data_IF_180576884481
#
_entry.id   IF_180576884481
#
_cell.length_a   1.000
_cell.length_b   1.000
_cell.length_c   1.000
_cell.angle_alpha   90.00
_cell.angle_beta   90.00
_cell.angle_gamma   90.00
#
_symmetry.space_group_name_H-M   'P 1'
#
loop_
_entity.id
_entity.type
_entity.pdbx_description
1 polymer ?
#
# COMPACT_ATOMS: atom_id res chain seq x y z
N UNK A 1 -34.14 77.31 -20.89
CA UNK A 1 -33.81 75.67 -21.26
C UNK A 1 -32.69 75.23 -21.08
N UNK A 2 -32.83 74.73 -19.54
CA UNK A 2 -31.24 73.65 -19.17
C UNK A 2 -31.60 72.52 -19.65
N UNK A 3 -30.88 71.80 -20.13
CA UNK A 3 -30.84 70.39 -20.43
C UNK A 3 -30.18 69.84 -19.75
N UNK A 4 -30.63 68.61 -18.78
CA UNK A 4 -30.26 67.95 -17.96
C UNK A 4 -29.60 66.71 -18.89
N UNK A 5 -28.14 66.73 -18.85
CA UNK A 5 -27.71 65.62 -19.27
C UNK A 5 -27.76 63.86 -18.10
N UNK A 6 -28.31 63.54 -18.39
CA UNK A 6 -28.56 61.68 -17.66
C UNK A 6 -27.25 60.74 -18.40
N UNK A 7 -26.36 60.97 -17.01
CA UNK A 7 -25.33 59.91 -17.39
C UNK A 7 -25.37 58.76 -16.91
N UNK A 8 -26.24 57.61 -17.53
CA UNK A 8 -26.16 56.34 -17.62
C UNK A 8 -24.49 55.45 -17.33
N UNK A 9 -23.96 55.52 -15.96
CA UNK A 9 -22.83 54.92 -15.82
C UNK A 9 -23.17 53.30 -15.47
N UNK A 10 -22.99 52.80 -16.85
CA UNK A 10 -23.10 50.96 -16.56
C UNK A 10 -22.02 50.48 -16.00
N UNK A 11 -22.50 49.98 -14.87
CA UNK A 11 -21.21 49.47 -13.71
C UNK A 11 -21.33 48.02 -14.23
N UNK A 12 -20.08 48.11 -15.57
CA UNK A 12 -20.17 46.58 -15.73
C UNK A 12 -18.95 45.91 -14.32
N UNK A 13 -19.98 45.27 -13.71
CA UNK A 13 -19.65 44.55 -12.46
C UNK A 13 -17.97 43.36 -13.39
N UNK A 14 -16.98 43.28 -13.39
CA UNK A 14 -16.64 42.20 -13.98
C UNK A 14 -16.74 41.28 -13.13
N UNK A 15 -17.36 40.31 -14.25
CA UNK A 15 -17.22 38.75 -13.36
C UNK A 15 -15.79 38.30 -12.68
N UNK A 16 -15.66 38.54 -11.81
CA UNK A 16 -14.96 37.79 -11.04
C UNK A 16 -15.12 36.28 -10.80
N UNK A 17 -14.47 35.66 -11.58
CA UNK A 17 -14.73 34.04 -11.15
C UNK A 17 -13.66 34.55 -10.11
N UNK A 18 -13.74 33.99 -9.15
CA UNK A 18 -13.09 33.55 -8.16
C UNK A 18 -12.26 32.01 -8.21
N UNK A 19 -10.99 32.18 -8.37
CA UNK A 19 -10.33 30.85 -8.37
C UNK A 19 -10.51 29.88 -7.41
N UNK A 20 -10.48 28.11 -7.48
CA UNK A 20 -10.69 27.43 -6.74
C UNK A 20 -9.98 27.80 -5.46
N UNK A 21 -10.30 27.55 -4.36
CA UNK A 21 -9.22 27.43 -3.27
C UNK A 21 -9.43 27.53 -1.54
N UNK A 22 -8.47 26.15 -1.15
CA UNK A 22 -9.11 26.54 0.42
C UNK A 22 -9.30 28.41 1.01
N UNK A 23 -10.21 28.94 1.63
CA UNK A 23 -10.38 29.92 2.62
C UNK A 23 -10.65 29.34 3.94
N UNK A 24 -9.52 29.55 4.70
CA UNK A 24 -10.24 28.86 6.45
C UNK A 24 -10.85 27.41 6.01
N UNK A 25 -11.82 27.60 6.70
CA UNK A 25 -13.17 26.06 6.66
C UNK A 25 -13.79 26.32 5.97
N UNK A 26 -13.73 27.15 4.24
CA UNK A 26 -14.31 26.97 3.04
C UNK A 26 -13.96 27.06 1.45
N UNK A 27 -14.09 25.91 1.43
CA UNK A 27 -13.30 25.46 0.08
C UNK A 27 -14.08 26.57 -1.06
N UNK A 28 -13.83 27.00 -1.88
CA UNK A 28 -14.27 27.91 -3.24
C UNK A 28 -14.21 26.99 -4.24
N UNK A 29 -15.25 26.82 -5.01
CA UNK A 29 -15.27 26.16 -6.24
C UNK A 29 -15.96 26.19 -7.43
N UNK A 30 -15.33 25.15 -8.27
CA UNK A 30 -16.19 25.47 -9.92
C UNK A 30 -17.80 24.98 -9.38
N UNK A 31 -18.88 25.08 -10.40
CA UNK A 31 -20.22 24.06 -10.33
C UNK A 31 -19.56 23.16 -10.48
N UNK A 32 -18.82 21.79 -10.99
CA UNK A 32 -18.59 20.29 -10.78
C UNK A 32 -18.42 20.22 -9.05
N UNK A 33 -17.14 20.58 -9.30
CA UNK A 33 -16.74 20.26 -7.05
C UNK A 33 -17.79 20.87 -6.73
N UNK A 34 -18.51 21.86 -6.87
CA UNK A 34 -19.59 21.84 -5.76
C UNK A 34 -20.43 21.03 -5.13
N UNK A 35 -21.04 20.75 -7.40
CA UNK A 35 -21.67 19.55 -6.91
C UNK A 35 -21.54 18.41 -6.46
N UNK A 36 -20.34 17.66 -6.67
CA UNK A 36 -19.28 16.24 -6.32
C UNK A 36 -19.54 16.33 -4.40
N UNK A 37 -19.08 17.85 -4.13
CA UNK A 37 -18.68 18.28 -3.14
C UNK A 37 -20.00 17.98 -1.90
N UNK A 38 -21.09 18.36 -2.24
CA UNK A 38 -22.39 18.68 -2.03
C UNK A 38 -23.42 17.33 -2.09
N UNK A 39 -23.34 16.44 -2.82
CA UNK A 39 -23.42 14.60 -2.79
C UNK A 39 -22.70 14.10 -1.91
N UNK A 40 -21.24 14.30 -1.64
CA UNK A 40 -20.83 13.48 -0.44
C UNK A 40 -21.25 13.91 0.21
N UNK A 41 -21.19 14.96 0.86
CA UNK A 41 -22.50 15.38 2.12
C UNK A 41 -23.47 14.98 2.59
N UNK A 42 -24.24 14.26 1.35
CA UNK A 42 -25.52 13.73 1.49
C UNK A 42 -25.58 12.46 1.44
N UNK A 43 -24.60 12.24 1.69
CA UNK A 43 -23.98 10.74 0.85
C UNK A 43 -24.21 9.92 2.12
N UNK A 44 -23.91 8.66 2.64
CA UNK A 44 -23.76 8.14 3.79
C UNK A 44 -21.94 7.91 4.81
N UNK A 45 -21.23 8.84 3.39
CA UNK A 45 -19.88 9.06 3.61
C UNK A 45 -19.75 9.81 5.23
N UNK A 46 -20.62 11.10 4.59
CA UNK A 46 -20.23 12.66 5.40
C UNK A 46 -19.75 12.20 6.85
N UNK A 47 -19.99 10.79 7.54
CA UNK A 47 -19.71 10.49 8.86
C UNK A 47 -18.86 9.28 8.88
N UNK A 48 -17.93 8.91 7.52
CA UNK A 48 -16.88 8.36 7.95
C UNK A 48 -15.51 8.65 7.55
N UNK A 49 -14.60 7.69 7.70
CA UNK A 49 -12.91 7.90 7.09
C UNK A 49 -12.88 7.71 5.71
N UNK A 50 -11.83 8.18 5.21
CA UNK A 50 -10.95 7.94 4.05
C UNK A 50 -9.44 7.16 4.59
N UNK A 51 -9.06 6.40 5.03
CA UNK A 51 -7.66 5.98 5.96
C UNK A 51 -7.03 5.62 4.74
N UNK A 52 -6.06 6.61 4.99
CA UNK A 52 -4.26 6.60 3.95
C UNK A 52 -3.52 5.54 4.49
N UNK A 53 -3.17 4.51 3.66
CA UNK A 53 -2.33 3.19 4.46
C UNK A 53 -0.83 4.25 3.20
N UNK A 54 0.44 4.45 4.28
CA UNK A 54 1.10 5.16 3.74
C UNK A 54 2.17 4.10 3.80
N UNK A 55 2.63 3.72 2.31
CA UNK A 55 3.80 2.86 2.05
C UNK A 55 4.69 3.25 1.24
N UNK A 56 5.76 2.69 0.64
CA UNK A 56 6.72 2.71 -0.15
C UNK A 56 7.03 1.24 -0.73
N UNK A 57 6.48 1.04 -1.73
CA UNK A 57 6.91 -0.38 -3.07
C UNK A 57 8.82 0.02 -2.99
N UNK A 58 9.17 -1.58 -3.18
CA UNK A 58 10.44 -1.17 -2.68
C UNK A 58 10.91 -2.95 -3.91
N UNK A 59 11.22 -2.07 -4.70
CA UNK A 59 12.38 -2.65 -5.35
C UNK A 59 13.57 -3.49 -4.91
N UNK A 60 14.33 -4.68 -4.65
CA UNK A 60 15.47 -4.33 -4.51
C UNK A 60 16.64 -4.15 -5.22
N UNK A 61 16.28 -4.16 -6.48
CA UNK A 61 17.38 -3.53 -6.91
C UNK A 61 16.78 -3.21 -8.71
N UNK A 62 15.79 -1.70 -9.02
CA UNK A 62 15.91 -1.44 -9.97
C UNK A 62 16.48 -0.29 -10.46
N UNK A 63 16.49 -0.77 -11.54
CA UNK A 63 17.38 0.81 -12.72
C UNK A 63 18.69 1.62 -12.02
N UNK A 64 19.24 0.84 -10.56
CA UNK A 64 20.92 0.85 -10.05
C UNK A 64 21.10 0.01 -9.51
N UNK A 65 22.32 -0.10 -9.08
CA UNK A 65 22.81 -0.94 -8.21
C UNK A 65 22.65 -1.50 -6.83
N UNK A 66 21.87 -2.33 -6.26
CA UNK A 66 21.61 -2.61 -4.76
C UNK A 66 21.80 -2.09 -3.86
N UNK A 67 23.56 -1.72 -4.11
CA UNK A 67 23.73 -0.52 -2.73
C UNK A 67 23.06 0.67 -2.54
N UNK A 68 22.95 1.02 -3.64
CA UNK A 68 21.77 2.56 -4.26
C UNK A 68 20.61 2.18 -4.02
N UNK A 69 20.41 1.32 -4.06
CA UNK A 69 18.79 1.26 -3.83
C UNK A 69 18.27 1.29 -2.51
N UNK A 70 19.71 0.44 -1.70
CA UNK A 70 19.21 0.54 -0.03
C UNK A 70 19.65 1.76 0.59
N UNK A 71 20.63 2.35 -0.19
CA UNK A 71 20.83 3.96 0.31
C UNK A 71 19.49 4.86 0.26
N UNK A 72 19.12 4.71 -0.88
CA UNK A 72 17.72 5.30 -1.31
C UNK A 72 16.73 4.91 -0.20
N UNK A 73 16.63 3.80 -0.16
CA UNK A 73 15.56 3.34 1.09
C UNK A 73 15.73 3.64 2.25
N UNK A 74 17.20 3.89 2.72
CA UNK A 74 17.31 4.31 3.86
C UNK A 74 17.11 5.68 4.22
N UNK A 75 17.78 6.66 3.17
CA UNK A 75 17.69 8.10 3.22
C UNK A 75 16.36 8.48 2.70
N UNK A 76 15.72 8.44 1.84
CA UNK A 76 14.25 8.64 1.33
C UNK A 76 13.40 8.32 1.83
N UNK A 77 13.43 6.94 2.46
CA UNK A 77 12.01 6.68 3.04
C UNK A 77 11.72 6.43 4.54
N UNK A 78 13.00 5.05 4.75
CA UNK A 78 12.65 4.69 6.00
C UNK A 78 13.05 5.80 7.16
N UNK A 79 14.65 6.52 7.06
CA UNK A 79 14.72 7.17 7.94
C UNK A 79 13.84 8.61 8.35
N UNK A 80 13.69 9.02 6.97
CA UNK A 80 12.24 10.38 6.80
C UNK A 80 10.91 9.83 7.62
N UNK A 81 10.65 8.42 7.49
CA UNK A 81 9.46 8.07 8.17
C UNK A 81 9.32 7.66 9.62
N UNK A 82 10.43 7.18 9.85
CA UNK A 82 11.00 6.92 11.24
C UNK A 82 10.84 8.02 11.97
N UNK A 83 11.61 9.38 11.55
CA UNK A 83 10.91 10.92 12.16
C UNK A 83 10.25 10.97 11.89
N UNK A 84 9.34 11.52 11.08
CA UNK A 84 7.98 11.59 11.19
C UNK A 84 6.84 11.22 12.17
N UNK A 85 7.24 9.90 12.68
CA UNK A 85 6.47 8.99 13.61
C UNK A 85 6.74 9.44 14.79
N UNK A 86 7.86 10.15 14.73
CA UNK A 86 8.17 10.87 16.27
C UNK A 86 7.54 12.44 16.11
N UNK A 87 7.44 13.24 15.53
CA UNK A 87 7.04 14.24 15.01
C UNK A 87 5.50 14.58 15.24
N UNK A 88 4.74 13.74 14.40
CA UNK A 88 3.30 13.35 14.31
C UNK A 88 2.41 12.47 14.65
N UNK A 89 2.09 12.01 16.08
CA UNK A 89 1.39 11.04 16.42
C UNK A 89 -0.47 10.42 16.22
N UNK A 90 -0.58 10.83 14.73
CA UNK A 90 -1.51 10.47 14.08
C UNK A 90 -0.91 9.80 12.68
N UNK A 91 0.31 9.91 12.92
CA UNK A 91 0.94 9.42 11.43
C UNK A 91 1.15 7.98 11.63
N UNK A 92 1.25 7.06 10.65
CA UNK A 92 0.71 5.84 10.55
C UNK A 92 1.26 5.35 9.58
N UNK A 93 2.39 3.98 9.26
CA UNK A 93 3.23 3.27 8.00
C UNK A 93 3.01 1.92 7.86
N UNK A 94 2.65 1.52 6.71
CA UNK A 94 3.63 0.51 6.41
C UNK A 94 4.53 0.14 5.67
N UNK A 95 5.03 -1.29 6.06
CA UNK A 95 6.45 -1.54 5.37
C UNK A 95 6.39 -2.92 4.82
N UNK A 96 5.83 -3.28 3.62
CA UNK A 96 5.79 -4.03 2.43
C UNK A 96 6.31 -5.46 2.76
N UNK A 97 7.40 -5.43 3.27
CA UNK A 97 8.05 -6.49 3.02
C UNK A 97 9.31 -6.91 4.38
N UNK A 98 9.27 -7.80 5.10
CA UNK A 98 10.38 -8.38 6.00
C UNK A 98 11.60 -7.74 6.17
N UNK A 99 12.16 -8.24 4.93
CA UNK A 99 13.92 -7.95 4.72
C UNK A 99 14.05 -6.88 4.48
N UNK A 100 13.43 -5.78 4.16
CA UNK A 100 13.35 -4.39 4.10
C UNK A 100 13.58 -3.79 5.65
N UNK A 101 12.90 -4.43 6.69
CA UNK A 101 12.81 -3.68 7.84
C UNK A 101 14.28 -4.75 8.61
N UNK A 102 14.62 -5.61 8.00
CA UNK A 102 15.45 -6.20 8.42
C UNK A 102 16.73 -6.15 8.45
N UNK A 103 17.21 -5.41 6.98
CA UNK A 103 18.20 -5.00 6.41
C UNK A 103 18.50 -3.42 7.09
N UNK A 104 17.32 -2.85 7.52
CA UNK A 104 17.40 -1.38 7.59
C UNK A 104 17.96 -1.35 9.60
N UNK A 105 17.26 -2.19 10.22
CA UNK A 105 17.85 -2.54 11.54
C UNK A 105 19.12 -2.50 11.58
N UNK A 106 19.75 -3.74 10.81
CA UNK A 106 21.11 -4.33 10.64
C UNK A 106 21.75 -3.13 10.46
N UNK A 107 21.89 -2.28 9.39
CA UNK A 107 22.72 -1.12 9.29
C UNK A 107 22.54 0.18 10.27
N UNK A 108 21.29 0.14 10.81
CA UNK A 108 20.86 1.41 11.51
C UNK A 108 20.49 0.37 13.21
N UNK A 109 21.47 0.00 14.03
CA UNK A 109 20.76 -1.29 15.38
C UNK A 109 20.40 0.25 15.99
N UNK A 110 20.70 1.33 16.48
CA UNK A 110 20.08 2.05 17.10
C UNK A 110 18.21 2.66 16.82
N UNK A 111 18.38 2.47 15.62
CA UNK A 111 16.73 2.84 15.37
C UNK A 111 15.78 1.71 15.94
N UNK A 112 16.00 0.13 16.55
CA UNK A 112 15.22 -0.73 16.69
C UNK A 112 14.55 -0.45 17.90
N UNK A 113 14.56 0.49 18.90
CA UNK A 113 13.52 0.30 19.88
C UNK A 113 12.45 1.05 19.38
N UNK A 114 12.89 2.22 18.65
CA UNK A 114 11.68 2.90 17.92
C UNK A 114 10.74 2.13 16.66
N UNK A 115 11.51 1.30 16.68
CA UNK A 115 10.43 -0.26 15.50
C UNK A 115 9.50 -1.09 16.51
N UNK A 116 10.08 -1.45 17.89
CA UNK A 116 9.35 -2.21 18.76
C UNK A 116 8.28 -1.23 19.27
N UNK A 117 8.86 0.07 19.44
CA UNK A 117 7.73 0.94 20.33
C UNK A 117 6.42 1.12 19.33
N UNK A 118 6.91 1.74 17.71
CA UNK A 118 5.95 1.96 16.95
C UNK A 118 5.09 0.62 16.34
N UNK A 119 5.39 -0.49 16.31
CA UNK A 119 4.92 -1.44 16.28
C UNK A 119 3.84 -1.87 17.27
N UNK A 120 4.53 -1.78 18.49
CA UNK A 120 3.37 -1.90 19.91
C UNK A 120 2.13 -1.24 20.13
N UNK A 121 2.58 0.39 19.48
CA UNK A 121 1.54 1.66 19.45
C UNK A 121 0.60 0.91 18.12
N UNK A 122 0.71 0.04 17.26
CA UNK A 122 -0.12 -0.31 15.83
C UNK A 122 0.11 0.78 14.94
N UNK A 123 1.12 1.74 14.59
CA UNK A 123 1.94 2.59 14.00
C UNK A 123 2.34 2.22 12.57
N UNK A 124 3.05 0.78 12.98
CA UNK A 124 3.67 0.58 12.01
C UNK A 124 3.33 -0.85 11.15
N UNK A 125 2.65 -1.21 10.18
CA UNK A 125 2.52 -2.63 9.98
C UNK A 125 3.37 -2.97 8.95
N UNK A 126 4.11 -4.45 9.28
CA UNK A 126 4.76 -5.16 8.21
C UNK A 126 4.28 -6.45 7.60
N UNK A 127 4.22 -6.32 6.40
CA UNK A 127 3.86 -7.26 5.77
C UNK A 127 4.38 -8.74 6.28
N UNK A 128 3.88 -9.83 5.77
CA UNK A 128 4.52 -11.41 6.30
C UNK A 128 5.30 -12.17 5.72
N UNK A 129 5.53 -11.82 4.16
CA UNK A 129 6.11 -12.10 3.56
C UNK A 129 7.94 -11.75 3.78
N UNK A 130 8.85 -12.61 3.64
CA UNK A 130 10.32 -12.49 3.43
C UNK A 130 10.62 -10.89 2.86
N UNK A 131 9.91 -11.07 1.43
CA UNK A 131 9.86 -10.27 0.31
C UNK A 131 8.34 -10.43 -0.54
N UNK A 132 8.40 -10.15 -1.82
CA UNK A 132 7.66 -9.59 -2.50
C UNK A 132 7.84 -10.93 -3.83
N UNK A 133 7.20 -11.96 -4.04
CA UNK A 133 7.75 -12.65 -4.80
C UNK A 133 6.97 -12.68 -6.06
N UNK A 134 7.49 -12.91 -6.87
CA UNK A 134 6.99 -13.46 -8.73
C UNK A 134 6.15 -14.83 -8.60
N UNK A 135 4.72 -14.57 -7.61
CA UNK A 135 3.88 -15.86 -7.29
C UNK A 135 4.21 -16.80 -8.18
N UNK A 136 4.03 -16.58 -9.40
CA UNK A 136 4.07 -18.03 -10.19
C UNK A 136 5.44 -18.28 -10.88
N UNK A 137 6.25 -17.86 -10.56
CA UNK A 137 7.62 -18.15 -10.83
C UNK A 137 7.92 -19.31 -10.33
N UNK A 138 7.55 -19.33 -9.15
CA UNK A 138 8.73 -19.89 -8.06
C UNK A 138 7.45 -20.95 -7.49
N UNK A 139 8.54 -22.30 -6.80
CA UNK A 139 8.16 -23.53 -5.86
C UNK A 139 6.59 -23.00 -5.01
N UNK A 140 5.52 -23.72 -4.56
CA UNK A 140 5.17 -23.61 -3.61
C UNK A 140 5.61 -23.55 -2.26
N UNK A 141 6.98 -24.44 -1.95
CA UNK A 141 7.16 -24.56 -1.15
C UNK A 141 8.44 -23.31 -1.22
N UNK A 142 8.56 -22.60 -2.17
CA UNK A 142 9.24 -21.14 -2.01
C UNK A 142 8.55 -20.05 -1.61
N UNK A 143 7.04 -19.87 -2.06
CA UNK A 143 6.44 -19.52 -1.82
C UNK A 143 5.85 -19.40 -0.08
N UNK A 144 5.80 -21.35 0.63
CA UNK A 144 5.18 -20.88 1.61
C UNK A 144 6.56 -20.81 2.74
N UNK A 145 7.62 -20.47 2.62
CA UNK A 145 8.90 -19.63 2.88
C UNK A 145 9.38 -18.35 3.23
N UNK A 146 8.38 -17.74 2.00
CA UNK A 146 8.31 -16.41 2.26
C UNK A 146 7.96 -16.14 3.40
N UNK A 147 6.24 -16.63 3.86
CA UNK A 147 5.86 -15.94 4.94
C UNK A 147 6.30 -16.81 6.25
N UNK A 148 7.05 -17.89 5.94
CA UNK A 148 7.05 -18.53 7.07
C UNK A 148 9.23 -18.27 8.29
N UNK A 149 9.08 -17.36 6.83
CA UNK A 149 11.07 -16.64 6.67
C UNK A 149 10.29 -15.20 7.91
N UNK A 150 9.55 -14.25 7.08
CA UNK A 150 8.89 -13.20 7.20
C UNK A 150 8.43 -13.36 8.60
N UNK A 151 7.38 -13.99 9.16
CA UNK A 151 6.55 -13.99 10.40
C UNK A 151 7.46 -14.62 11.23
N UNK A 152 7.75 -15.75 11.10
CA UNK A 152 9.19 -16.11 11.87
C UNK A 152 10.27 -14.98 12.36
N UNK A 153 10.77 -14.15 11.76
CA UNK A 153 11.60 -13.32 12.28
C UNK A 153 10.84 -11.93 12.66
N UNK A 154 9.47 -11.39 12.38
CA UNK A 154 8.89 -10.76 12.88
C UNK A 154 8.33 -11.02 14.36
N UNK A 155 7.69 -12.23 14.40
CA UNK A 155 7.51 -13.09 15.96
C UNK A 155 8.84 -12.89 16.77
N UNK A 156 10.05 -13.32 16.40
CA UNK A 156 11.27 -13.61 16.70
C UNK A 156 11.69 -12.21 17.68
N UNK A 157 11.54 -11.18 16.78
CA UNK A 157 12.46 -10.04 17.45
C UNK A 157 11.30 -8.79 17.79
N UNK A 158 10.25 -8.97 17.90
CA UNK A 158 9.10 -7.94 18.09
C UNK A 158 8.15 -8.51 19.24
N UNK A 159 8.68 -8.88 20.41
CA UNK A 159 7.67 -9.26 21.22
C UNK A 159 6.50 -10.20 21.06
N UNK A 160 6.23 -11.68 19.73
CA UNK A 160 5.31 -12.07 19.05
C UNK A 160 4.70 -11.17 18.49
N UNK A 161 5.26 -10.29 17.60
CA UNK A 161 4.30 -9.41 17.05
C UNK A 161 3.33 -10.13 15.38
N UNK A 162 2.73 -9.98 15.07
CA UNK A 162 1.78 -11.11 13.99
C UNK A 162 1.27 -9.70 13.52
N UNK A 163 1.42 -10.23 12.19
CA UNK A 163 0.77 -9.28 10.86
C UNK A 163 0.03 -10.16 10.12
N UNK A 164 -1.18 -9.46 10.09
CA UNK A 164 -2.24 -9.81 9.44
C UNK A 164 -2.82 -9.93 7.56
N UNK A 165 -1.77 -8.87 7.19
CA UNK A 165 -1.75 -8.67 6.10
C UNK A 165 -0.71 -8.77 5.53
N UNK A 166 -0.54 -9.33 3.91
CA UNK A 166 0.37 -9.35 2.79
C UNK A 166 0.89 -8.36 2.03
N UNK A 167 1.37 -8.11 1.90
CA UNK A 167 1.54 -6.99 0.34
C UNK A 167 2.63 -7.59 -0.78
N UNK A 168 1.76 -7.47 -2.17
CA UNK A 168 2.59 -7.87 -3.30
C UNK A 168 2.52 -6.76 -4.43
N UNK A 169 2.60 -5.18 -4.09
CA UNK A 169 1.55 -4.04 -4.89
C UNK A 169 2.27 -3.88 -6.16
N UNK A 170 3.37 -4.44 -6.92
CA UNK A 170 3.96 -3.88 -8.14
C UNK A 170 4.37 -5.37 -8.36
N UNK A 171 5.01 -6.34 -7.75
CA UNK A 171 4.90 -7.68 -8.53
C UNK A 171 4.22 -8.82 -9.35
N UNK A 172 3.80 -8.45 -10.41
CA UNK A 172 2.17 -9.24 -11.48
C UNK A 172 2.61 -10.55 -11.28
N UNK A 173 1.38 -10.76 -11.76
CA UNK A 173 1.45 -12.57 -11.55
C UNK A 173 0.72 -13.20 -10.06
N UNK A 174 -0.35 -13.59 -9.94
CA UNK A 174 -0.59 -14.28 -9.15
C UNK A 174 -0.89 -15.64 -9.51
N UNK A 175 -0.80 -16.62 -8.51
CA UNK A 175 -1.10 -17.82 -8.00
C UNK A 175 -2.20 -17.71 -7.79
N UNK A 176 -2.65 -19.35 -8.54
CA UNK A 176 -4.43 -19.30 -7.71
C UNK A 176 -4.32 -20.34 -6.72
N UNK A 177 -3.36 -20.57 -5.81
CA UNK A 177 -2.74 -21.53 -4.45
C UNK A 177 -3.01 -20.23 -3.60
N UNK A 178 -2.28 -19.16 -3.70
CA UNK A 178 -1.93 -18.30 -2.63
C UNK A 178 -2.87 -17.82 -1.42
N UNK A 179 -3.96 -17.96 -2.00
CA UNK A 179 -4.87 -17.64 -0.90
C UNK A 179 -4.84 -18.52 0.14
N UNK A 180 -4.56 -20.03 -0.32
CA UNK A 180 -4.68 -21.28 0.55
C UNK A 180 -3.20 -21.02 1.53
N UNK A 181 -1.70 -20.41 0.69
CA UNK A 181 -0.80 -20.17 1.31
C UNK A 181 -0.79 -19.26 2.46
N UNK A 182 -1.16 -17.94 2.01
CA UNK A 182 -1.73 -17.44 3.02
C UNK A 182 -2.51 -17.56 4.48
N UNK A 183 -3.43 -18.48 4.00
CA UNK A 183 -4.78 -18.54 5.71
C UNK A 183 -3.67 -19.30 6.21
N UNK A 184 -3.08 -20.50 5.78
CA UNK A 184 -2.65 -21.58 6.54
C UNK A 184 -1.20 -20.84 7.14
N UNK A 185 -0.56 -19.38 6.62
CA UNK A 185 0.02 -18.62 7.30
C UNK A 185 -0.24 -18.32 8.55
N UNK A 186 -1.76 -17.92 8.44
CA UNK A 186 -2.38 -16.98 9.28
C UNK A 186 -2.63 -15.24 8.97
N UNK A 187 -2.39 -15.46 7.49
CA UNK A 187 -2.24 -14.52 7.04
C UNK A 187 -3.62 -14.05 6.18
N UNK A 188 -4.65 -13.14 6.54
CA UNK A 188 -6.03 -13.05 6.04
C UNK A 188 -6.14 -11.72 4.93
N UNK A 189 -5.53 -10.71 4.55
CA UNK A 189 -5.78 -9.49 4.04
C UNK A 189 -4.24 -9.70 3.27
N UNK A 190 -4.78 -8.97 1.61
CA UNK A 190 -3.72 -8.94 0.81
C UNK A 190 -4.26 -7.81 0.20
N UNK A 191 -3.09 -6.76 -0.18
CA UNK A 191 -3.03 -6.07 -0.79
C UNK A 191 -2.31 -5.59 -2.00
N UNK A 192 -3.04 -5.46 -3.23
CA UNK A 192 -2.40 -5.84 -4.44
C UNK A 192 -2.32 -4.79 -5.31
N UNK A 193 -1.69 -4.57 -6.70
CA UNK A 193 -2.35 -3.78 -7.84
C UNK A 193 -2.09 -4.11 -9.10
N UNK A 194 -1.77 -3.49 -10.35
CA UNK A 194 -1.97 -4.23 -11.27
C UNK A 194 -3.53 -5.11 -11.80
N UNK A 195 -4.42 -4.79 -10.98
CA UNK A 195 -5.81 -5.33 -11.04
C UNK A 195 -7.14 -4.31 -10.91
N UNK A 196 -8.06 -4.89 -11.59
CA UNK A 196 -9.26 -3.80 -11.47
C UNK A 196 -9.56 -3.05 -10.06
N UNK A 197 -9.79 -1.71 -10.16
CA UNK A 197 -9.86 -1.52 -8.56
C UNK A 197 -10.60 -1.98 -7.97
N UNK A 198 -10.81 -2.25 -6.14
CA UNK A 198 -11.83 -2.55 -5.49
C UNK A 198 -11.18 -3.44 -3.78
N UNK A 199 -12.38 -3.85 -3.81
CA UNK A 199 -12.27 -4.56 -2.55
C UNK A 199 -13.11 -6.32 -2.72
N UNK A 200 -12.26 -7.47 -2.56
CA UNK A 200 -13.34 -8.71 -2.94
C UNK A 200 -12.67 -9.75 -1.99
N UNK A 201 -13.20 -10.74 -2.30
CA UNK A 201 -12.06 -12.34 -2.02
C UNK A 201 -12.10 -12.73 -2.60
N UNK A 202 -10.76 -13.08 -2.67
CA UNK A 202 -10.08 -14.26 -3.55
C UNK A 202 -9.56 -15.79 -3.24
N UNK A 203 -10.31 -16.30 -3.47
CA UNK A 203 -10.37 -17.89 -3.27
C UNK A 203 -9.76 -19.04 -4.07
N UNK A 204 -9.06 -19.84 -3.53
CA UNK A 204 -8.26 -20.79 -3.65
C UNK A 204 -9.24 -22.01 -4.01
N UNK A 205 -9.00 -22.88 -5.06
CA UNK A 205 -9.16 -24.12 -4.87
C UNK A 205 -9.46 -25.17 -3.56
N UNK A 206 -9.25 -24.85 -2.95
CA UNK A 206 -9.42 -25.61 -1.74
C UNK A 206 -10.42 -25.07 -0.73
N UNK A 207 -11.45 -23.63 -1.05
CA UNK A 207 -12.02 -22.75 -0.87
C UNK A 207 -11.89 -21.58 0.30
N UNK A 208 -10.32 -21.40 0.23
CA UNK A 208 -9.61 -20.82 1.68
C UNK A 208 -9.58 -19.39 0.99
N UNK A 209 -10.23 -18.11 1.49
CA UNK A 209 -10.20 -17.35 1.05
C UNK A 209 -9.52 -15.92 1.98
N UNK A 210 -8.94 -15.00 1.34
CA UNK A 210 -8.81 -14.04 1.54
C UNK A 210 -9.02 -12.29 0.83
N UNK A 211 -9.06 -11.51 2.44
CA UNK A 211 -9.76 -10.12 1.64
C UNK A 211 -8.48 -9.44 0.63
N UNK A 212 -9.01 -8.98 0.19
CA UNK A 212 -8.28 -8.58 -1.10
C UNK A 212 -8.25 -6.74 -1.40
N UNK A 213 -7.43 -5.86 -1.37
CA UNK A 213 -7.75 -4.51 -1.76
C UNK A 213 -6.86 -4.65 -2.33
N UNK A 214 -7.43 -3.75 -4.14
CA UNK A 214 -6.39 -3.28 -4.86
C UNK A 214 -6.47 -1.54 -5.21
N UNK A 215 -5.91 -0.28 -5.11
CA UNK A 215 -6.01 0.72 -5.86
C UNK A 215 -6.12 0.71 -7.37
N UNK A 216 -5.76 -0.36 -7.46
CA UNK A 216 -5.52 -0.49 -9.40
C UNK A 216 -4.52 -0.35 -9.77
N UNK A 217 -3.73 0.97 -9.58
CA UNK A 217 -2.23 0.85 -9.56
C UNK A 217 -1.94 1.40 -8.41
N UNK A 218 -0.80 1.15 -7.83
CA UNK A 218 -0.09 1.37 -6.26
C UNK A 218 0.46 2.67 -5.71
N UNK A 219 0.49 3.76 -7.32
CA UNK A 219 1.10 5.43 -6.95
C UNK A 219 -0.70 5.81 -7.33
N UNK A 220 -1.73 5.39 -7.61
CA UNK A 220 -2.85 6.01 -7.84
C UNK A 220 -3.18 7.13 -6.94
N UNK A 221 -3.35 7.29 -5.81
CA UNK A 221 -3.60 8.28 -4.65
C UNK A 221 -2.28 8.80 -4.60
N UNK A 222 -1.22 8.48 -4.74
CA UNK A 222 0.13 9.64 -4.80
C UNK A 222 -0.51 10.54 -6.05
N UNK A 223 -0.33 10.30 -6.98
CA UNK A 223 -0.93 11.11 -8.29
C UNK A 223 -1.88 11.99 -7.92
N UNK A 224 -3.30 11.01 -7.33
CA UNK A 224 -4.47 12.27 -6.84
C UNK A 224 -3.87 13.55 -6.29
N UNK A 225 -3.58 13.05 -4.87
CA UNK A 225 -3.36 14.01 -3.65
C UNK A 225 -2.01 14.61 -3.98
N UNK A 226 -1.13 14.64 -5.05
CA UNK A 226 -0.16 15.07 -5.21
C UNK A 226 -0.32 16.30 -6.69
N UNK A 227 -1.57 16.59 -6.82
CA UNK A 227 -2.04 17.69 -7.99
C UNK A 227 -1.95 18.63 -6.98
N UNK A 228 -2.63 19.63 -7.95
CA UNK A 228 -3.21 21.00 -7.66
C UNK A 228 -4.74 20.66 -6.39
N UNK A 229 -4.72 21.16 -5.71
CA UNK A 229 -5.70 21.40 -4.73
C UNK A 229 -7.28 21.47 -5.06
N UNK A 230 -7.38 21.91 -6.72
CA UNK A 230 -8.88 21.83 -7.46
C UNK A 230 -8.62 20.60 -8.01
N UNK A 231 -7.84 19.97 -8.68
CA UNK A 231 -8.11 18.80 -9.04
C UNK A 231 -7.76 17.29 -8.24
N UNK A 232 -7.19 17.69 -7.21
CA UNK A 232 -7.09 16.67 -6.22
C UNK A 232 -8.39 16.49 -5.18
N UNK A 233 -9.52 17.37 -4.97
CA UNK A 233 -10.65 17.89 -4.25
C UNK A 233 -11.64 16.99 -5.21
N UNK A 234 -11.53 17.73 -6.74
CA UNK A 234 -12.81 17.31 -7.28
C UNK A 234 -12.23 15.16 -7.68
N UNK A 235 -10.91 14.89 -8.16
CA UNK A 235 -10.84 13.66 -8.14
C UNK A 235 -11.02 12.51 -6.56
N UNK A 236 -10.75 13.16 -5.39
CA UNK A 236 -10.74 12.53 -4.46
C UNK A 236 -12.50 12.30 -4.39
N UNK A 237 -13.41 13.66 -4.68
CA UNK A 237 -14.73 13.53 -4.37
C UNK A 237 -15.48 12.87 -5.52
N UNK A 238 -14.73 12.07 -6.57
CA UNK A 238 -15.30 11.26 -7.45
C UNK A 238 -14.97 10.15 -7.10
N UNK A 239 -13.79 9.70 -6.41
CA UNK A 239 -13.60 8.55 -6.13
C UNK A 239 -14.58 7.88 -4.76
N UNK A 240 -14.39 9.00 -3.80
CA UNK A 240 -15.41 8.65 -2.45
C UNK A 240 -16.93 8.33 -2.30
N UNK A 241 -17.57 8.55 -4.04
CA UNK A 241 -18.58 8.16 -4.32
C UNK A 241 -18.79 7.23 -4.80
N UNK A 242 -17.86 6.95 -5.71
CA UNK A 242 -17.58 5.91 -6.73
C UNK A 242 -17.25 4.41 -5.67
N UNK A 243 -16.63 4.94 -4.74
CA UNK A 243 -16.15 3.78 -3.50
C UNK A 243 -17.72 3.63 -2.80
N UNK A 244 -18.30 4.45 -2.19
CA UNK A 244 -19.82 4.31 -1.80
C UNK A 244 -20.70 3.68 -2.54
N UNK A 245 -20.73 3.92 -4.29
CA UNK A 245 -21.77 3.80 -5.14
C UNK A 245 -21.75 2.32 -5.00
N UNK A 246 -20.37 1.40 -5.15
CA UNK A 246 -19.89 0.06 -5.60
C UNK A 246 -19.84 -0.82 -4.34
N UNK A 247 -20.12 -0.01 -2.96
CA UNK A 247 -19.64 -0.74 -1.64
C UNK A 247 -20.82 -0.35 -1.06
N UNK A 248 -22.23 0.09 -1.00
CA UNK A 248 -23.10 0.51 -0.69
C UNK A 248 -23.90 -0.33 0.58
N UNK A 249 -23.55 -1.50 -0.03
CA UNK A 249 -24.67 -3.19 0.23
C UNK A 249 -23.85 -3.47 1.82
N UNK A 250 -22.86 -3.18 1.69
CA UNK A 250 -21.92 -3.12 2.98
C UNK A 250 -22.03 -2.24 4.43
N UNK A 251 -23.55 -1.79 4.27
CA UNK A 251 -24.19 -0.98 5.32
C UNK A 251 -24.10 -0.74 6.53
N UNK A 252 -23.62 -1.72 7.16
CA UNK A 252 -23.48 -1.88 8.60
C UNK A 252 -22.28 -0.89 9.63
N UNK A 253 -21.16 -0.91 9.00
CA UNK A 253 -19.88 -0.03 9.67
C UNK A 253 -19.89 1.22 9.11
N UNK A 254 -19.14 2.03 9.99
CA UNK A 254 -18.40 3.04 9.47
C UNK A 254 -18.24 2.87 7.86
N UNK A 255 -18.77 4.07 7.10
CA UNK A 255 -18.11 3.89 6.08
C UNK A 255 -16.84 4.18 6.09
N UNK A 256 -15.66 3.41 5.56
CA UNK A 256 -14.21 3.26 5.63
C UNK A 256 -13.69 2.88 4.11
N UNK A 257 -13.31 4.49 3.60
CA UNK A 257 -12.87 4.07 2.00
C UNK A 257 -11.10 3.82 2.01
N UNK A 258 -10.51 2.86 1.83
CA UNK A 258 -9.08 3.02 1.32
C UNK A 258 -8.60 4.00 0.56
N UNK A 259 -7.44 4.65 1.13
CA UNK A 259 -6.44 5.49 0.05
C UNK A 259 -5.02 5.09 0.38
N UNK A 260 -4.41 4.17 -0.87
CA UNK A 260 -3.25 3.63 -0.44
C UNK A 260 -2.38 4.60 -1.27
N UNK A 261 -1.69 5.39 -0.32
CA UNK A 261 -0.41 6.61 -0.52
C UNK A 261 1.18 5.94 -0.70
N UNK A 262 0.80 5.29 -1.69
CA UNK A 262 2.48 4.92 -2.05
C UNK A 262 3.67 5.42 -2.45
N UNK A 263 4.53 5.81 -1.45
CA UNK A 263 5.50 6.84 -2.38
C UNK A 263 6.61 6.11 -2.93
N UNK A 264 6.53 5.48 -4.00
CA UNK A 264 7.48 4.45 -5.25
C UNK A 264 8.67 5.67 -5.10
N UNK A 265 9.99 4.75 -4.88
CA UNK A 265 11.31 5.09 -4.67
C UNK A 265 11.98 5.00 -5.92
N UNK A 266 11.54 5.59 -6.92
CA UNK A 266 11.79 5.52 -8.03
C UNK A 266 12.63 6.61 -8.17
N UNK A 267 14.03 7.02 -9.29
CA UNK A 267 14.80 7.98 -9.14
C UNK A 267 13.48 9.60 -9.75
N UNK A 268 12.97 10.00 -10.41
CA UNK A 268 12.12 10.62 -10.85
C UNK A 268 10.75 10.96 -9.42
N UNK A 269 10.85 9.95 -8.70
CA UNK A 269 9.75 10.57 -7.55
C UNK A 269 10.27 11.09 -6.50
N UNK A 270 9.98 13.03 -6.54
CA UNK A 270 9.68 13.11 -5.48
C UNK A 270 8.47 13.59 -3.95
N UNK A 271 9.31 13.09 -2.95
CA UNK A 271 8.19 13.03 -1.87
C UNK A 271 7.27 14.00 -2.31
N UNK A 272 5.83 13.64 -2.11
CA UNK A 272 4.50 14.28 -2.45
C UNK A 272 4.29 15.29 -1.25
N UNK A 273 4.82 16.67 -1.83
CA UNK A 273 5.13 17.81 -1.10
C UNK A 273 3.83 18.29 -0.11
N UNK A 274 2.82 17.77 -0.96
CA UNK A 274 1.16 18.44 -0.23
C UNK A 274 0.27 17.72 -0.10
N UNK A 275 0.59 16.14 -0.03
CA UNK A 275 -0.15 15.16 0.40
C UNK A 275 -0.58 15.59 1.94
N UNK A 276 -0.06 15.85 2.83
CA UNK A 276 -0.33 16.13 4.39
C UNK A 276 -1.20 17.32 4.35
N UNK A 277 -0.69 18.57 3.46
CA UNK A 277 -1.15 19.94 3.89
C UNK A 277 -2.72 19.59 2.98
N UNK A 278 -2.62 18.90 2.00
CA UNK A 278 -3.87 18.62 1.16
C UNK A 278 -5.06 17.78 2.23
N UNK A 279 -4.56 16.74 3.41
CA UNK A 279 -5.00 16.24 4.12
C UNK A 279 -5.63 17.01 5.06
N UNK A 280 -4.93 18.31 5.75
CA UNK A 280 -5.06 19.17 6.76
C UNK A 280 -6.13 19.75 6.19
N UNK A 281 -6.23 20.75 5.07
CA UNK A 281 -7.08 21.60 4.06
C UNK A 281 -8.25 20.73 3.88
N UNK A 282 -8.29 19.44 3.52
CA UNK A 282 -9.85 18.63 2.91
C UNK A 282 -10.63 18.56 4.70
N UNK A 283 -9.79 18.10 5.98
CA UNK A 283 -10.28 17.78 7.01
C UNK A 283 -10.63 19.10 8.09
N UNK A 284 -10.13 20.32 7.25
CA UNK A 284 -10.52 21.22 7.90
C UNK A 284 -11.98 21.98 7.00
N UNK A 285 -12.58 21.97 5.89
CA UNK A 285 -13.58 21.91 5.04
C UNK A 285 -14.95 21.90 5.84
N UNK A 286 -15.45 23.03 6.18
CA UNK A 286 -16.71 23.12 6.20
C UNK A 286 -18.35 23.35 6.13
N UNK A 287 -17.39 24.18 4.81
CA UNK A 287 -18.28 25.36 3.61
C UNK A 287 -17.85 24.83 2.64
N UNK A 288 -18.50 24.61 1.84
CA UNK A 288 -18.29 24.98 0.25
C UNK A 288 -19.10 26.18 -0.43
N UNK A 289 -18.67 26.97 -1.17
CA UNK A 289 -18.97 27.98 -1.67
C UNK A 289 -18.78 27.90 -3.53
N UNK A 290 -19.84 28.42 -4.14
CA UNK A 290 -19.73 28.24 -5.32
C UNK A 290 -19.13 29.39 -6.24
N UNK A 291 -17.98 29.69 -6.68
CA UNK A 291 -17.43 30.72 -7.49
C UNK A 291 -17.87 31.47 -8.26
N UNK A 292 -18.43 31.13 -8.87
CA UNK A 292 -19.55 31.39 -10.03
C UNK A 292 -20.68 32.23 -9.35
N UNK A 293 -21.70 31.42 -8.65
CA UNK A 293 -22.57 32.25 -7.67
C UNK A 293 -22.73 32.46 -6.41
N UNK A 294 -21.71 32.54 -5.78
CA UNK A 294 -21.51 32.64 -4.40
C UNK A 294 -22.54 31.85 -3.39
N UNK A 295 -23.01 31.22 -4.03
CA UNK A 295 -24.07 29.83 -3.12
C UNK A 295 -22.86 29.49 -2.18
N UNK A 296 -23.61 29.87 -0.71
CA UNK A 296 -22.77 28.78 -0.13
C UNK A 296 -23.34 28.28 0.94
N UNK A 297 -22.65 26.54 1.26
CA UNK A 297 -23.59 25.56 1.68
C UNK A 297 -22.27 24.58 2.66
N UNK A 298 -23.05 24.54 4.11
CA UNK A 298 -22.56 23.73 4.90
C UNK A 298 -22.71 22.47 4.46
N UNK A 299 -21.38 21.51 4.68
CA UNK A 299 -20.85 20.17 4.21
C UNK A 299 -20.43 19.15 5.33
N UNK A 300 -20.32 18.03 5.66
CA UNK A 300 -19.73 17.39 6.00
C UNK A 300 -19.34 16.45 5.66
N UNK A 301 -17.83 16.19 5.12
CA UNK A 301 -16.93 15.34 4.44
C UNK A 301 -16.27 14.41 4.88
N UNK A 302 -16.32 13.21 4.55
CA UNK A 302 -15.60 11.83 5.21
C UNK A 302 -13.99 12.56 5.59
N UNK A 303 -13.32 12.08 6.47
CA UNK A 303 -12.52 12.34 7.03
C UNK A 303 -10.84 11.85 6.55
N UNK A 304 -9.99 12.25 6.30
CA UNK A 304 -8.49 11.71 5.69
C UNK A 304 -7.75 10.75 7.85
N UNK A 305 -7.86 10.30 7.71
CA UNK A 305 -6.89 9.09 8.61
C UNK A 305 -5.80 8.49 8.46
N UNK A 306 -4.44 8.66 9.20
CA UNK A 306 -3.46 7.81 8.68
C UNK A 306 -4.05 6.93 9.34
N UNK A 307 -3.54 5.97 8.67
CA UNK A 307 -4.15 3.92 9.19
C UNK A 307 -2.85 3.15 8.32
N UNK A 308 -2.78 1.50 9.04
CA UNK A 308 -2.63 0.63 8.37
C UNK A 308 -3.17 0.32 7.67
N UNK A 309 -2.69 -0.75 6.61
CA UNK A 309 -3.76 -1.70 6.45
C UNK A 309 -4.45 -3.06 7.26
N UNK A 310 -3.37 -3.10 8.41
CA UNK A 310 -4.43 -3.56 9.31
C UNK A 310 -5.56 -3.19 9.89
N UNK A 311 -5.45 -1.26 10.35
CA UNK A 311 -6.38 -1.11 10.61
C UNK A 311 -7.52 -1.09 9.83
N UNK A 312 -7.71 -0.94 8.34
CA UNK A 312 -8.57 -0.45 7.69
C UNK A 312 -9.31 -2.11 7.61
N UNK A 313 -8.22 -3.00 7.40
CA UNK A 313 -9.00 -4.50 7.21
C UNK A 313 -10.16 -4.79 8.38
N UNK A 314 -9.73 -4.29 9.80
CA UNK A 314 -10.38 -4.72 11.10
C UNK A 314 -11.40 -3.97 10.92
N UNK A 315 -11.59 -2.81 10.04
CA UNK A 315 -12.90 -1.69 10.20
C UNK A 315 -13.56 -2.51 9.53
N UNK A 316 -13.50 -3.28 8.42
CA UNK A 316 -13.95 -4.45 7.20
C UNK A 316 -14.89 -5.04 8.71
N UNK A 317 -15.71 -4.98 8.60
CA UNK A 317 -16.85 -5.90 9.08
C UNK A 317 -16.98 -7.14 8.76
N UNK A 318 -16.37 -8.16 9.88
CA UNK A 318 -16.47 -9.74 9.23
C UNK A 318 -18.55 -9.53 8.43
N UNK A 319 -18.98 -8.69 8.77
CA UNK A 319 -20.05 -8.79 8.13
C UNK A 319 -20.27 -8.84 6.45
N UNK A 320 -19.01 -8.85 6.01
CA UNK A 320 -18.96 -8.57 4.19
C UNK A 320 -19.03 -9.64 3.63
N UNK A 321 -20.02 -10.25 4.19
CA UNK A 321 -20.18 -11.62 2.92
C UNK A 321 -20.56 -11.15 1.87
N UNK A 322 -21.15 -10.13 1.40
CA UNK A 322 -21.39 -9.11 0.26
C UNK A 322 -20.33 -8.82 -0.57
N UNK A 323 -18.81 -9.04 -0.09
CA UNK A 323 -18.14 -9.08 -1.28
C UNK A 323 -17.87 -9.74 -2.57
N UNK A 324 -17.55 -9.70 -3.51
CA UNK A 324 -17.33 -10.33 -4.57
C UNK A 324 -16.62 -11.33 -4.78
N UNK A 325 -16.55 -12.79 -5.04
CA UNK A 325 -15.62 -13.53 -4.88
C UNK A 325 -14.83 -13.77 -6.53
N UNK A 326 -13.40 -13.84 -6.34
CA UNK A 326 -12.58 -13.56 -7.40
C UNK A 326 -11.59 -15.03 -7.30
N UNK A 327 -11.45 -15.52 -8.54
CA UNK A 327 -11.21 -16.99 -8.80
C UNK A 327 -9.92 -16.89 -9.83
N UNK A 328 -9.39 -18.20 -9.66
CA UNK A 328 -8.10 -18.16 -10.84
C UNK A 328 -6.88 -17.78 -10.30
N UNK A 329 -5.96 -17.34 -11.56
CA UNK A 329 -4.55 -16.69 -11.61
C UNK A 329 -4.49 -15.61 -12.31
N UNK A 330 -3.58 -14.88 -12.15
CA UNK A 330 -3.23 -13.69 -12.63
C UNK A 330 -2.15 -13.47 -13.26
N UNK A 331 -2.22 -13.72 -14.46
CA UNK A 331 -0.55 -14.24 -15.49
C UNK A 331 -0.04 -13.06 -15.25
N UNK A 332 1.50 -12.90 -15.35
CA UNK A 332 2.44 -11.89 -15.07
C UNK A 332 2.52 -11.62 -16.13
N UNK A 333 2.27 -10.02 -16.77
CA UNK A 333 2.26 -9.45 -17.97
C UNK A 333 3.66 -9.17 -18.58
N UNK A 334 5.03 -9.25 -17.32
CA UNK A 334 6.23 -8.71 -17.76
C UNK A 334 6.82 -9.38 -17.43
N UNK A 335 6.72 -11.32 -18.24
CA UNK A 335 7.46 -11.83 -19.02
C UNK A 335 9.40 -11.35 -18.99
N UNK A 336 9.19 -10.60 -19.81
CA UNK A 336 10.85 -10.55 -20.50
C UNK A 336 11.87 -9.46 -18.69
N UNK A 337 10.93 -9.08 -17.64
CA UNK A 337 11.98 -9.24 -16.24
C UNK A 337 12.66 -10.24 -16.12
N UNK A 338 12.51 -11.38 -16.18
CA UNK A 338 13.00 -12.74 -15.49
C UNK A 338 13.92 -13.78 -16.96
N UNK A 339 13.87 -12.71 -18.30
CA UNK A 339 13.97 -14.06 -19.27
C UNK A 339 15.45 -14.09 -19.45
N UNK A 340 16.30 -13.55 -20.42
CA UNK A 340 17.03 -13.75 -20.81
C UNK A 340 18.39 -13.24 -19.62
N UNK A 341 18.10 -12.43 -18.97
CA UNK A 341 18.91 -11.12 -18.70
C UNK A 341 18.96 -11.59 -16.95
N UNK A 342 18.55 -12.40 -16.36
CA UNK A 342 18.13 -13.19 -14.84
C UNK A 342 18.44 -14.71 -14.94
N UNK A 343 19.12 -15.44 -15.86
CA UNK A 343 19.38 -16.49 -15.91
C UNK A 343 19.78 -17.94 -15.56
N UNK A 344 20.91 -17.26 -14.72
CA UNK A 344 21.80 -17.70 -13.79
C UNK A 344 20.89 -17.55 -12.47
N UNK A 345 20.33 -16.44 -11.89
CA UNK A 345 19.81 -16.24 -10.68
C UNK A 345 18.61 -17.36 -10.72
N UNK A 346 17.69 -16.92 -11.78
CA UNK A 346 16.26 -17.86 -11.87
C UNK A 346 17.09 -19.82 -12.33
N UNK A 347 18.01 -19.91 -12.46
CA UNK A 347 18.14 -21.39 -12.39
C UNK A 347 19.16 -21.86 -11.00
N UNK A 348 19.37 -20.90 -10.39
CA UNK A 348 19.98 -21.14 -9.18
C UNK A 348 18.84 -20.92 -8.27
N UNK A 349 18.07 -20.02 -8.25
CA UNK A 349 16.46 -20.75 -7.60
C UNK A 349 15.85 -21.68 -7.56
N UNK A 350 15.78 -22.01 -8.82
CA UNK A 350 14.88 -23.33 -9.60
C UNK A 350 15.93 -24.73 -8.63
N UNK A 351 17.35 -24.75 -8.68
CA UNK A 351 18.13 -25.85 -8.17
C UNK A 351 17.87 -25.76 -6.86
N UNK A 352 17.62 -24.69 -6.04
CA UNK A 352 17.66 -24.59 -4.60
C UNK A 352 16.25 -24.53 -4.25
N UNK A 353 14.86 -24.77 -4.83
CA UNK A 353 13.49 -25.02 -4.96
C UNK A 353 13.61 -27.24 -4.74
N UNK A 354 14.88 -27.82 -5.36
CA UNK A 354 14.93 -29.28 -5.20
C UNK A 354 15.96 -29.37 -4.18
N UNK A 355 16.79 -28.52 -4.00
CA UNK A 355 17.65 -29.24 -3.30
C UNK A 355 17.57 -28.84 -1.62
N UNK A 356 17.23 -27.82 -1.32
CA UNK A 356 16.78 -27.23 -0.47
C UNK A 356 15.91 -28.14 0.57
N UNK A 357 15.04 -28.39 -0.25
CA UNK A 357 14.14 -29.54 0.73
C UNK A 357 14.42 -31.04 0.43
N UNK A 358 15.66 -31.29 0.02
CA UNK A 358 16.39 -32.77 -0.36
C UNK A 358 17.23 -32.63 1.17
N UNK A 359 17.98 -31.47 1.48
CA UNK A 359 18.82 -31.63 2.28
C UNK A 359 18.43 -31.38 3.74
N UNK A 360 16.86 -30.53 4.04
CA UNK A 360 16.35 -30.90 5.31
C UNK A 360 15.45 -32.30 5.72
N UNK A 361 14.96 -32.56 4.47
CA UNK A 361 14.40 -34.26 4.76
C UNK A 361 15.80 -35.22 5.02
N UNK A 362 17.16 -35.25 4.17
CA UNK A 362 18.23 -35.92 4.35
C UNK A 362 18.35 -35.62 5.79
N UNK A 363 18.66 -34.48 6.45
CA UNK A 363 19.00 -34.02 7.82
C UNK A 363 18.13 -34.32 9.08
N UNK A 364 16.92 -34.50 8.63
CA UNK A 364 15.85 -34.96 9.22
C UNK A 364 15.42 -36.17 9.74
N UNK A 365 16.30 -37.28 8.55
CA UNK A 365 16.55 -38.67 8.80
C UNK A 365 17.85 -39.24 9.00
N UNK A 366 18.74 -38.36 8.97
CA UNK A 366 19.95 -38.34 10.07
C UNK A 366 19.69 -38.10 11.29
N UNK A 367 18.96 -37.15 12.06
CA UNK A 367 18.88 -36.87 12.98
C UNK A 367 17.90 -37.84 13.95
N UNK A 368 17.05 -38.57 13.04
CA UNK A 368 15.90 -39.66 13.66
C UNK A 368 16.66 -40.95 13.85
N UNK A 369 17.79 -41.09 12.61
CA UNK A 369 18.67 -42.42 12.98
C UNK A 369 19.71 -42.56 14.23
N UNK A 370 19.78 -40.49 14.10
CA UNK A 370 20.86 -40.46 15.57
C UNK A 370 19.90 -40.35 16.72
N UNK A 371 18.70 -40.25 17.07
CA UNK A 371 17.73 -39.81 17.87
C UNK A 371 17.95 -38.63 18.27
N UNK A 372 18.57 -37.41 18.15
CA UNK A 372 19.33 -36.45 18.25
C UNK A 372 19.33 -34.99 17.20
N UNK A 373 18.46 -33.91 17.17
CA UNK A 373 18.48 -32.62 16.35
C UNK A 373 19.88 -32.38 16.64
N UNK A 374 20.70 -32.51 17.77
CA UNK A 374 22.24 -31.54 17.97
C UNK A 374 22.85 -31.18 16.35
N UNK A 375 23.52 -32.89 15.65
CA UNK A 375 23.84 -31.88 14.55
C UNK A 375 23.20 -31.57 13.30
N UNK A 376 21.46 -31.49 13.31
CA UNK A 376 20.83 -30.85 12.68
C UNK A 376 21.08 -29.38 11.78
N UNK A 377 21.47 -28.52 10.79
CA UNK A 377 21.75 -27.71 10.33
C UNK A 377 21.02 -26.82 10.31
N UNK A 378 20.64 -25.95 10.99
CA UNK A 378 18.97 -25.21 11.29
C UNK A 378 19.55 -24.05 11.02
N UNK A 379 20.70 -23.38 11.14
CA UNK A 379 21.50 -21.85 10.62
C UNK A 379 21.62 -21.83 9.37
N UNK A 380 22.44 -23.11 9.20
CA UNK A 380 23.20 -23.19 7.74
C UNK A 380 21.54 -23.00 6.49
N UNK A 381 20.76 -24.19 7.01
CA UNK A 381 19.24 -24.17 6.05
C UNK A 381 18.39 -22.88 5.99
N UNK A 382 18.42 -22.18 7.31
CA UNK A 382 17.89 -20.75 7.32
C UNK A 382 18.56 -19.66 6.30
N UNK A 383 20.34 -19.73 6.48
CA UNK A 383 20.72 -19.36 5.46
C UNK A 383 20.28 -19.65 4.09
N UNK A 384 20.41 -20.60 3.51
CA UNK A 384 20.62 -20.73 2.42
C UNK A 384 18.79 -20.67 2.12
N UNK A 385 18.16 -21.06 2.75
CA UNK A 385 16.90 -20.55 2.21
C UNK A 385 16.44 -18.61 2.40
N UNK A 386 17.04 -18.18 3.10
CA UNK A 386 16.98 -16.63 2.80
C UNK A 386 17.68 -16.32 1.45
N UNK A 387 18.59 -17.04 1.59
CA UNK A 387 19.50 -16.40 -0.08
C UNK A 387 18.97 -16.63 -1.03
N UNK A 388 17.70 -18.03 -1.28
CA UNK A 388 17.75 -18.91 -2.22
C UNK A 388 16.12 -17.96 -2.63
N UNK A 389 15.23 -17.43 -1.94
CA UNK A 389 14.45 -16.56 -1.91
C UNK A 389 13.89 -15.32 -1.86
N UNK A 390 15.60 -14.65 -1.63
CA UNK A 390 15.54 -12.75 -1.74
C UNK A 390 15.67 -12.74 -3.10
N UNK A 391 16.25 -13.50 -3.98
CA UNK A 391 15.98 -12.89 -5.39
C UNK A 391 14.92 -13.12 -6.16
N UNK A 392 13.84 -13.67 -5.12
CA UNK A 392 12.62 -13.97 -5.74
C UNK A 392 11.56 -12.67 -6.27
N UNK A 393 12.09 -11.86 -5.28
CA UNK A 393 11.50 -9.96 -6.20
C UNK A 393 11.64 -10.19 -7.51
N UNK A 394 12.89 -10.34 -8.08
CA UNK A 394 13.26 -10.29 -9.77
C UNK A 394 14.16 -8.85 -9.39
N UNK A 395 15.27 -8.47 -10.49
CA UNK A 395 16.07 -7.54 -10.47
C UNK A 395 16.09 -6.87 -11.69
N UNK A 396 16.45 -5.59 -11.76
CA UNK A 396 16.35 -4.97 -12.73
C UNK A 396 15.56 -3.85 -13.24
N UNK A 397 15.55 -3.87 -14.64
CA UNK A 397 14.52 -2.81 -14.93
C UNK A 397 14.59 -2.29 -15.89
N UNK A 398 13.99 -1.67 -17.36
CA UNK A 398 14.04 -1.28 -18.45
C UNK A 398 15.64 0.10 -18.35
N UNK A 399 16.60 -0.78 -18.98
CA UNK A 399 17.74 0.28 -19.18
C UNK A 399 18.85 -0.04 -17.49
N UNK A 400 18.45 -0.75 -16.48
CA UNK A 400 18.78 -0.77 -15.16
C UNK A 400 19.97 -1.44 -15.24
N UNK A 401 21.38 -1.72 -14.74
CA UNK A 401 22.09 -2.06 -14.70
C UNK A 401 21.85 -3.84 -14.16
N UNK A 402 22.14 -4.85 -14.77
CA UNK A 402 21.76 -5.79 -14.28
C UNK A 402 22.54 -6.38 -13.15
N UNK A 403 22.11 -7.05 -12.07
CA UNK A 403 23.37 -7.68 -11.08
C UNK A 403 22.92 -9.27 -11.34
N UNK A 404 23.39 -9.88 -12.32
CA UNK A 404 23.54 -11.64 -12.04
C UNK A 404 24.44 -12.05 -10.36
#
# INVERSE_FOLDING_TARGET
>A
MKKIFILMILCVFPNFILKAQFAGNTYICDQESFHLLKDLSNSSLKDGDIYVFTTTHQDLAWLNHIDACIADRDTLWLTPFLKRLGEDPTFKMDIEQTSILKEYIHRHPDTYPLFVKYMKEGRICVGGTFIQPYEEMYSGESLARQFYLGTRWLKKNFNGYQTSSYFNVDVPGRTLQMPQIMSKAGIENLVISRHERGLFYWESPDGSKVRTYTPGHYIYFYNVLGKDDTTAVKEMAKEAILWYTKYNDVKKSKTVMPAMLNYELSWDMKPVRNCPVFIEKWNNVRYIMNGKTGERVKVSLPQFKFATADDFFEKLDHSTSALPITHGERPNVWLYIHGPSHEKALTASREGDVWLPAAEKISSFSAMVRQSFEMYPTDDLNEAWEAKIYPDHGWGGNGGIMTD
#
